data_IF_471633820703
#
_entry.id   IF_471633820703
#
_cell.length_a   1.000
_cell.length_b   1.000
_cell.length_c   1.000
_cell.angle_alpha   90.00
_cell.angle_beta   90.00
_cell.angle_gamma   90.00
#
_symmetry.space_group_name_H-M   'P 1'
#
loop_
_entity.id
_entity.type
_entity.pdbx_description
1 polymer ?
#
# COMPACT_ATOMS: atom_id res chain seq x y z
N UNK A 1 -18.08 44.29 -15.38
CA UNK A 1 -17.14 43.53 -16.18
C UNK A 1 -17.10 42.22 -15.64
N UNK A 2 -17.34 40.99 -16.61
CA UNK A 2 -17.06 39.79 -15.70
C UNK A 2 -15.32 39.46 -15.50
N UNK A 3 -15.96 38.59 -14.41
CA UNK A 3 -14.34 38.50 -13.74
C UNK A 3 -13.76 37.05 -14.29
N UNK A 4 -12.69 37.12 -14.93
CA UNK A 4 -12.19 35.81 -15.68
C UNK A 4 -11.72 35.13 -14.45
N UNK A 5 -12.03 34.01 -13.98
CA UNK A 5 -11.71 32.99 -13.12
C UNK A 5 -11.12 32.01 -14.38
N UNK A 6 -9.54 32.35 -14.07
CA UNK A 6 -8.83 31.19 -14.70
C UNK A 6 -8.95 30.29 -14.04
N UNK A 7 -9.09 28.58 -14.55
CA UNK A 7 -9.22 27.37 -14.47
C UNK A 7 -7.84 27.30 -13.98
N UNK A 8 -7.59 26.70 -12.98
CA UNK A 8 -5.92 26.29 -12.31
C UNK A 8 -6.24 24.47 -12.72
N UNK A 9 -5.83 24.89 -14.30
CA UNK A 9 -5.65 23.44 -15.36
C UNK A 9 -4.13 22.41 -13.89
N UNK A 10 -5.16 21.23 -13.31
CA UNK A 10 -3.91 20.77 -12.51
C UNK A 10 -2.83 20.42 -13.67
N UNK A 11 -1.68 19.98 -13.62
CA UNK A 11 -0.47 19.89 -14.14
C UNK A 11 -0.22 19.00 -14.21
N UNK A 12 -1.13 17.80 -15.40
CA UNK A 12 -0.23 16.39 -15.49
C UNK A 12 1.25 16.41 -15.24
N UNK A 13 1.48 15.80 -14.27
CA UNK A 13 2.92 15.51 -13.77
C UNK A 13 3.19 14.07 -14.50
N UNK A 14 4.42 13.69 -15.97
CA UNK A 14 4.73 13.25 -16.57
C UNK A 14 5.08 11.89 -16.33
N UNK A 15 5.28 11.82 -14.85
CA UNK A 15 5.42 10.73 -13.84
C UNK A 15 4.98 10.97 -12.72
N UNK A 16 3.61 9.81 -12.08
CA UNK A 16 3.37 9.49 -11.30
C UNK A 16 3.59 8.11 -10.52
N UNK A 17 4.17 8.27 -9.12
CA UNK A 17 4.61 7.51 -8.62
C UNK A 17 3.10 6.52 -8.68
N UNK A 18 3.32 4.95 -9.02
CA UNK A 18 2.56 4.03 -8.42
C UNK A 18 1.36 4.02 -6.88
N UNK A 19 0.77 4.96 -6.69
CA UNK A 19 -0.17 4.86 -5.62
C UNK A 19 -1.33 4.30 -6.44
N UNK A 20 -1.94 2.97 -5.50
CA UNK A 20 -3.70 2.71 -5.40
C UNK A 20 -4.40 3.83 -4.96
N UNK A 21 -3.69 4.90 -4.35
CA UNK A 21 -5.03 5.93 -4.18
C UNK A 21 -4.99 7.07 -4.64
N UNK A 22 -5.80 7.33 -5.84
CA UNK A 22 -6.43 8.47 -6.28
C UNK A 22 -7.41 9.51 -5.09
N UNK A 23 -6.69 9.99 -4.03
CA UNK A 23 -7.63 10.39 -3.03
C UNK A 23 -7.51 10.56 -1.50
N UNK A 24 -7.56 11.09 -0.57
CA UNK A 24 -7.60 11.29 0.30
C UNK A 24 -8.71 10.78 1.14
N UNK A 25 -8.58 9.68 2.37
CA UNK A 25 -9.38 8.92 2.96
C UNK A 25 -10.53 9.62 3.95
N UNK A 26 -11.70 8.91 3.40
CA UNK A 26 -12.55 9.58 4.43
C UNK A 26 -12.65 9.42 6.00
N UNK A 27 -11.92 8.53 6.70
CA UNK A 27 -11.66 8.18 7.87
C UNK A 27 -10.26 7.49 8.31
N UNK A 28 -9.50 7.37 9.57
CA UNK A 28 -9.11 6.72 9.87
C UNK A 28 -9.16 4.78 9.95
N UNK A 29 -10.41 4.43 10.22
CA UNK A 29 -10.45 2.93 9.73
C UNK A 29 -10.76 3.08 8.75
N UNK A 30 -11.20 3.63 7.58
CA UNK A 30 -11.56 3.37 6.18
C UNK A 30 -9.96 3.52 5.89
N UNK A 31 -9.05 4.13 6.34
CA UNK A 31 -7.45 4.29 5.62
C UNK A 31 -6.94 2.87 6.53
N UNK A 32 -6.75 2.30 7.37
CA UNK A 32 -6.20 1.48 7.93
C UNK A 32 -6.77 -0.03 7.15
N UNK A 33 -8.25 0.01 6.24
CA UNK A 33 -8.72 -1.23 5.60
C UNK A 33 -7.94 -1.15 4.36
N UNK A 34 -8.00 0.39 3.90
CA UNK A 34 -7.56 0.86 2.51
C UNK A 34 -5.48 0.28 2.66
N UNK A 35 -4.89 0.67 3.88
CA UNK A 35 -3.49 -0.10 3.50
C UNK A 35 -3.46 -1.17 3.76
N UNK A 36 -4.56 -1.98 4.58
CA UNK A 36 -4.35 -3.40 4.75
C UNK A 36 -4.88 -4.19 3.00
N UNK A 37 -5.29 -3.32 2.58
CA UNK A 37 -5.91 -4.08 1.21
C UNK A 37 -4.74 -4.42 -0.02
N UNK A 38 -4.44 -2.51 -0.02
CA UNK A 38 -3.46 -2.46 -0.65
C UNK A 38 -2.39 -3.16 -0.49
N UNK A 39 -1.40 -3.16 0.93
CA UNK A 39 -0.52 -3.87 0.71
C UNK A 39 -0.49 -5.46 0.64
N UNK A 40 -1.53 -6.12 1.13
CA UNK A 40 -2.17 -7.30 0.74
C UNK A 40 -2.35 -7.50 -0.42
N UNK A 41 -2.52 -7.00 -1.49
CA UNK A 41 -2.81 -7.27 -2.75
C UNK A 41 -1.44 -6.95 -3.44
N UNK A 42 -0.24 -6.05 -3.03
CA UNK A 42 1.20 -5.72 -3.00
C UNK A 42 1.82 -7.07 -3.25
N UNK A 43 1.56 -7.61 -1.42
CA UNK A 43 2.16 -9.28 -1.46
C UNK A 43 1.47 -10.13 -2.24
N UNK A 44 0.59 -10.14 -2.68
CA UNK A 44 0.19 -11.51 -3.85
C UNK A 44 0.44 -11.21 -4.48
N UNK A 45 0.50 -10.20 -5.43
CA UNK A 45 1.10 -10.21 -6.74
C UNK A 45 2.92 -10.51 -6.58
N UNK A 46 3.25 -9.99 -6.08
CA UNK A 46 4.79 -10.23 -5.36
C UNK A 46 5.31 -11.85 -5.41
N UNK A 47 4.41 -12.26 -4.40
CA UNK A 47 4.15 -14.14 -4.74
C UNK A 47 3.95 -14.64 -5.83
N UNK A 48 2.87 -14.24 -6.42
CA UNK A 48 2.24 -14.83 -7.66
C UNK A 48 3.33 -14.58 -8.80
N UNK A 49 4.22 -13.59 -8.80
CA UNK A 49 4.98 -13.87 -9.91
C UNK A 49 6.22 -14.55 -9.47
N UNK A 50 6.55 -14.50 -8.47
CA UNK A 50 7.61 -15.48 -7.50
C UNK A 50 6.79 -17.42 -8.32
N UNK A 51 6.01 -17.21 -7.78
CA UNK A 51 5.47 -18.65 -7.76
C UNK A 51 5.28 -18.91 -9.68
N UNK A 52 4.66 -18.08 -10.55
CA UNK A 52 5.11 -17.62 -11.87
C UNK A 52 6.52 -18.31 -12.31
N UNK A 53 7.44 -17.67 -11.98
CA UNK A 53 9.02 -17.75 -12.05
C UNK A 53 9.16 -19.53 -12.25
N UNK A 54 8.54 -20.05 -10.63
CA UNK A 54 9.31 -20.66 -10.23
C UNK A 54 7.91 -22.17 -11.61
N UNK A 55 7.21 -21.86 -12.10
CA UNK A 55 6.87 -22.55 -13.15
C UNK A 55 6.90 -22.37 -14.91
N UNK A 56 7.19 -21.46 -15.20
CA UNK A 56 7.23 -21.31 -16.34
C UNK A 56 8.54 -20.04 -16.39
N UNK A 57 9.53 -20.79 -17.14
CA UNK A 57 11.13 -20.64 -17.62
C UNK A 57 11.35 -19.88 -18.53
N UNK A 58 11.26 -18.23 -18.46
CA UNK A 58 11.49 -17.74 -19.90
C UNK A 58 12.59 -18.21 -21.33
N UNK A 59 12.74 -18.84 -22.01
CA UNK A 59 14.13 -19.55 -23.00
C UNK A 59 15.45 -20.25 -21.88
N UNK A 60 13.71 -20.84 -20.57
CA UNK A 60 14.83 -22.21 -20.13
C UNK A 60 16.12 -21.29 -18.88
N UNK A 61 15.02 -19.93 -18.75
CA UNK A 61 16.22 -18.88 -17.52
C UNK A 61 14.89 -18.47 -16.98
N UNK A 62 15.00 -18.86 -15.66
CA UNK A 62 14.14 -18.02 -14.84
C UNK A 62 14.12 -16.60 -14.62
N UNK A 63 12.65 -15.90 -14.68
CA UNK A 63 12.65 -14.66 -14.99
C UNK A 63 12.96 -13.33 -13.73
N UNK A 64 13.06 -14.33 -12.20
CA UNK A 64 13.98 -13.43 -11.56
C UNK A 64 15.29 -14.49 -10.81
N UNK A 65 16.23 -13.29 -11.02
CA UNK A 65 17.36 -14.03 -10.08
C UNK A 65 17.34 -14.57 -8.89
N UNK A 66 18.27 -15.30 -8.26
CA UNK A 66 18.12 -15.36 -6.54
C UNK A 66 18.19 -14.46 -6.09
N UNK A 67 18.76 -13.46 -6.33
CA UNK A 67 19.11 -12.25 -5.52
C UNK A 67 17.85 -11.12 -5.77
N UNK A 68 17.05 -11.86 -6.80
CA UNK A 68 16.07 -10.25 -7.15
C UNK A 68 14.41 -11.16 -6.57
N UNK A 69 14.48 -12.81 -6.10
CA UNK A 69 13.62 -13.26 -5.31
C UNK A 69 14.04 -12.80 -4.02
N UNK A 70 14.86 -12.76 -3.36
CA UNK A 70 14.75 -12.12 -2.06
C UNK A 70 14.95 -10.99 -1.48
N UNK A 71 15.23 -10.30 -2.31
CA UNK A 71 14.98 -8.16 -2.57
C UNK A 71 12.73 -8.55 -2.39
N UNK A 72 12.41 -9.58 -3.28
CA UNK A 72 11.12 -9.14 -3.40
C UNK A 72 10.53 -9.98 -2.16
N UNK A 73 11.13 -11.09 -1.74
CA UNK A 73 10.68 -11.63 -0.37
C UNK A 73 10.77 -10.38 1.18
N UNK A 74 12.33 -9.63 0.95
CA UNK A 74 12.09 -8.89 1.88
C UNK A 74 11.17 -7.94 1.94
N UNK A 75 11.00 -7.49 0.52
CA UNK A 75 10.16 -6.58 0.24
C UNK A 75 8.49 -6.91 1.02
N UNK A 76 7.93 -7.85 0.59
CA UNK A 76 6.88 -8.51 0.87
C UNK A 76 6.56 -8.50 2.93
N UNK A 77 8.18 -9.04 3.18
CA UNK A 77 8.20 -9.14 4.80
C UNK A 77 8.32 -7.54 5.18
N UNK A 78 8.76 -6.76 4.90
CA UNK A 78 9.34 -5.04 5.58
C UNK A 78 7.43 -4.73 5.41
N UNK A 79 6.72 -4.69 4.06
CA UNK A 79 5.78 -4.25 3.92
C UNK A 79 4.47 -4.94 5.03
N UNK A 80 4.69 -5.65 4.87
CA UNK A 80 3.75 -6.79 6.08
C UNK A 80 3.77 -6.54 7.56
N UNK A 81 5.49 -6.09 7.94
CA UNK A 81 5.92 -5.47 9.27
C UNK A 81 5.24 -4.09 9.66
N UNK A 82 5.39 -2.91 8.04
CA UNK A 82 5.35 -1.97 8.72
C UNK A 82 3.42 -1.89 8.93
N UNK A 83 2.85 -2.68 8.11
CA UNK A 83 1.59 -2.63 8.30
C UNK A 83 0.98 -3.15 9.72
N UNK A 84 1.71 -4.38 10.09
CA UNK A 84 1.15 -4.64 11.55
C UNK A 84 1.60 -3.47 12.31
N UNK A 85 2.86 -2.92 12.49
CA UNK A 85 3.06 -1.70 13.29
C UNK A 85 2.55 -0.73 13.52
N UNK A 86 1.41 -0.33 11.80
CA UNK A 86 0.32 0.45 11.75
C UNK A 86 -1.01 0.04 12.28
N UNK A 87 -1.14 -1.16 12.21
CA UNK A 87 -2.36 -1.77 12.95
C UNK A 87 -2.34 -1.63 14.53
N UNK A 88 -1.37 -2.30 15.22
CA UNK A 88 -0.81 -2.13 16.90
C UNK A 88 -1.21 -0.50 16.97
N UNK A 89 -0.53 0.85 16.11
CA UNK A 89 -0.85 1.85 16.86
C UNK A 89 -2.27 2.45 16.89
N UNK A 90 -2.82 1.70 16.06
CA UNK A 90 -4.43 2.25 15.66
C UNK A 90 -5.57 1.25 17.07
N UNK A 91 -4.82 0.03 17.20
CA UNK A 91 -5.33 -0.58 18.03
C UNK A 91 -4.90 -0.11 19.68
N UNK A 92 -4.23 0.46 19.85
CA UNK A 92 -3.01 1.18 20.97
C UNK A 92 -4.38 2.58 21.20
N UNK A 93 -4.76 3.42 20.36
CA UNK A 93 -5.69 4.24 20.11
C UNK A 93 -7.11 3.89 20.48
N UNK A 94 -7.45 3.11 19.90
CA UNK A 94 -8.94 2.52 20.01
C UNK A 94 -9.02 2.93 21.34
N UNK A 95 -8.44 1.74 21.86
CA UNK A 95 -8.12 0.63 23.74
C UNK A 95 -8.20 2.58 24.73
N UNK A 96 -7.16 3.23 24.47
CA UNK A 96 -7.24 4.57 25.00
C UNK A 96 -8.38 5.29 24.69
N UNK A 97 -8.90 6.04 24.15
CA UNK A 97 -10.24 6.32 23.56
C UNK A 97 -11.30 5.85 23.97
N UNK A 98 -11.37 4.64 24.72
CA UNK A 98 -12.71 3.62 25.19
C UNK A 98 -12.36 4.18 26.43
N UNK A 99 -11.59 3.93 27.32
CA UNK A 99 -10.51 4.09 28.61
C UNK A 99 -11.44 5.39 29.07
N UNK A 100 -11.47 6.71 28.22
CA UNK A 100 -11.56 7.59 28.43
C UNK A 100 -13.36 7.91 28.39
N UNK A 101 -13.89 7.40 27.70
CA UNK A 101 -15.43 7.17 27.52
C UNK A 101 -16.09 6.40 28.44
N UNK A 102 -15.45 5.72 29.35
CA UNK A 102 -15.93 4.54 30.18
C UNK A 102 -15.62 5.29 31.72
N UNK A 103 -14.88 6.24 31.44
CA UNK A 103 -14.43 6.92 32.62
C UNK A 103 -14.99 8.10 33.32
N UNK A 104 -16.06 8.79 31.91
CA UNK A 104 -17.07 9.95 31.94
C UNK A 104 -17.90 9.66 32.53
#
# INVERSE_FOLDING_TARGET
MPGIDSPVVPQKTLFQPFSWHTGKPRSSNARLAELCKDIGCGIATVLQFMEFDDHETLDGRPLFSKNHRAQLLRLAMASATLLSNVADREIDRRNARREKVDAE
#
